data_IF_049198652624
#
_entry.id   IF_049198652624
#
_cell.length_a   1.000
_cell.length_b   1.000
_cell.length_c   1.000
_cell.angle_alpha   90.00
_cell.angle_beta   90.00
_cell.angle_gamma   90.00
#
_symmetry.space_group_name_H-M   'P 1'
#
loop_
_entity.id
_entity.type
_entity.pdbx_description
1 polymer ?
#
# COMPACT_ATOMS: atom_id res chain seq x y z
N UNK A 1 52.22 16.04 -13.28
CA UNK A 1 52.99 14.84 -13.77
C UNK A 1 51.60 14.08 -14.71
N UNK A 2 51.34 13.58 -15.48
CA UNK A 2 51.42 13.14 -16.62
C UNK A 2 50.90 11.24 -16.36
N UNK A 3 49.89 10.79 -16.61
CA UNK A 3 49.31 10.41 -17.82
C UNK A 3 48.35 9.26 -17.59
N UNK A 4 47.01 9.03 -18.33
CA UNK A 4 46.71 8.70 -19.42
C UNK A 4 46.44 7.34 -20.01
N UNK A 5 45.02 6.78 -19.83
CA UNK A 5 44.87 5.94 -21.42
C UNK A 5 43.93 4.67 -20.61
N UNK A 6 43.00 4.22 -21.39
CA UNK A 6 42.39 3.83 -22.82
C UNK A 6 41.63 2.80 -22.32
N UNK A 7 40.10 3.39 -23.50
CA UNK A 7 39.46 2.94 -23.87
C UNK A 7 39.28 1.34 -24.96
N UNK A 8 38.63 0.54 -24.26
CA UNK A 8 38.43 -0.02 -26.09
C UNK A 8 37.25 -0.75 -25.27
N UNK A 9 36.34 -0.33 -27.22
CA UNK A 9 34.97 -1.21 -27.19
C UNK A 9 35.34 -2.08 -28.15
N UNK A 10 34.22 -3.03 -27.86
CA UNK A 10 34.33 -4.14 -29.19
C UNK A 10 32.87 -4.41 -29.39
N UNK A 11 32.23 -4.15 -30.63
CA UNK A 11 31.52 -4.44 -31.61
C UNK A 11 31.96 -5.59 -31.64
N UNK A 12 30.51 -6.49 -31.84
CA UNK A 12 30.09 -7.74 -32.63
C UNK A 12 28.91 -8.02 -33.14
N UNK A 13 28.76 -7.34 -34.56
CA UNK A 13 27.70 -7.56 -35.64
C UNK A 13 27.57 -8.72 -35.46
N UNK A 14 26.97 -9.93 -35.34
CA UNK A 14 26.25 -11.26 -36.38
C UNK A 14 25.22 -10.98 -37.21
N UNK A 15 25.26 -11.11 -38.33
CA UNK A 15 24.36 -11.15 -39.69
C UNK A 15 23.66 -12.22 -39.43
N UNK A 16 22.14 -12.31 -39.73
CA UNK A 16 21.54 -13.61 -39.92
C UNK A 16 21.27 -14.03 -41.52
N UNK A 17 21.00 -14.59 -42.15
CA UNK A 17 20.79 -14.84 -43.31
C UNK A 17 19.67 -15.54 -43.47
N UNK A 18 18.86 -15.30 -44.24
CA UNK A 18 17.79 -15.73 -44.75
C UNK A 18 18.16 -16.81 -46.09
N UNK A 19 17.32 -17.74 -45.94
CA UNK A 19 17.02 -18.46 -46.93
C UNK A 19 15.77 -18.88 -47.53
N UNK A 20 15.35 -18.74 -48.38
CA UNK A 20 14.11 -18.42 -49.04
C UNK A 20 14.83 -19.63 -50.31
N UNK A 21 13.45 -21.09 -50.01
CA UNK A 21 13.63 -21.74 -51.06
C UNK A 21 12.82 -22.70 -50.98
N UNK A 22 11.51 -23.22 -51.74
CA UNK A 22 10.92 -23.17 -53.26
C UNK A 22 9.50 -24.47 -53.43
N UNK A 23 8.60 -24.21 -53.82
CA UNK A 23 8.12 -24.98 -54.33
C UNK A 23 8.41 -26.02 -55.08
N UNK A 24 7.36 -26.99 -55.12
CA UNK A 24 7.55 -27.82 -56.38
C UNK A 24 6.06 -28.85 -55.78
N UNK A 25 5.18 -28.57 -57.40
CA UNK A 25 3.94 -30.14 -56.86
C UNK A 25 4.04 -31.42 -57.16
N UNK A 26 2.85 -31.76 -56.92
CA UNK A 26 2.78 -33.29 -56.93
C UNK A 26 1.44 -33.86 -55.89
N UNK A 27 0.76 -34.16 -57.00
CA UNK A 27 -1.06 -34.71 -56.62
C UNK A 27 -0.98 -36.10 -56.08
N UNK A 28 -3.07 -35.67 -55.55
CA UNK A 28 -3.65 -36.97 -55.47
C UNK A 28 -3.28 -37.85 -54.47
N UNK A 29 -4.50 -37.74 -53.35
CA UNK A 29 -5.31 -38.91 -52.62
C UNK A 29 -6.01 -38.58 -51.40
N UNK A 30 -7.54 -37.78 -52.09
CA UNK A 30 -8.85 -38.57 -50.92
C UNK A 30 -8.30 -38.16 -49.30
N UNK A 31 -9.33 -37.10 -49.14
CA UNK A 31 -10.55 -37.41 -47.71
C UNK A 31 -9.76 -38.04 -46.76
N UNK A 32 -9.96 -37.42 -45.38
CA UNK A 32 -10.58 -37.57 -44.46
C UNK A 32 -10.75 -36.29 -43.20
N UNK A 33 -11.73 -36.52 -42.74
CA UNK A 33 -12.19 -35.26 -41.84
C UNK A 33 -11.90 -35.54 -40.10
N UNK A 34 -10.41 -34.41 -40.34
CA UNK A 34 -10.51 -34.79 -38.63
C UNK A 34 -10.82 -32.78 -38.49
N UNK A 35 -11.73 -32.79 -37.76
CA UNK A 35 -12.10 -31.33 -36.71
C UNK A 35 -10.76 -30.86 -36.52
N UNK A 36 -10.26 -29.79 -36.75
CA UNK A 36 -9.59 -28.66 -36.34
C UNK A 36 -9.88 -27.73 -35.78
N UNK A 37 -10.64 -27.75 -34.37
CA UNK A 37 -11.15 -26.95 -33.30
C UNK A 37 -9.97 -25.89 -32.97
N UNK A 38 -10.09 -24.47 -34.11
CA UNK A 38 -9.37 -23.40 -33.38
C UNK A 38 -9.44 -22.67 -32.47
N UNK A 39 -8.82 -22.55 -31.41
CA UNK A 39 -8.66 -22.20 -30.00
C UNK A 39 -8.89 -21.01 -30.59
N UNK A 40 -9.52 -20.34 -30.54
CA UNK A 40 -9.59 -18.65 -30.83
C UNK A 40 -9.05 -18.13 -29.46
N UNK A 41 -7.93 -17.82 -29.12
CA UNK A 41 -7.36 -16.75 -28.25
C UNK A 41 -8.28 -15.99 -27.87
N UNK A 42 -9.31 -15.90 -27.24
CA UNK A 42 -10.14 -14.49 -26.27
C UNK A 42 -9.23 -13.65 -26.43
N UNK A 43 -9.27 -12.64 -27.27
CA UNK A 43 -8.14 -10.99 -26.92
C UNK A 43 -9.45 -10.53 -25.58
N UNK A 44 -8.49 -10.77 -24.44
CA UNK A 44 -9.57 -9.95 -23.19
C UNK A 44 -9.43 -8.37 -23.67
N UNK A 45 -10.99 -7.96 -23.38
CA UNK A 45 -11.65 -7.09 -24.15
C UNK A 45 -11.34 -6.04 -22.46
N UNK A 46 -9.80 -5.06 -22.33
CA UNK A 46 -10.14 -4.06 -21.81
C UNK A 46 -11.43 -3.24 -21.39
N UNK A 47 -11.46 -3.80 -20.48
CA UNK A 47 -12.84 -3.44 -19.77
C UNK A 47 -13.40 -1.82 -19.70
N UNK A 48 -14.08 -1.22 -20.87
CA UNK A 48 -14.49 0.25 -21.28
C UNK A 48 -15.29 0.27 -20.29
N UNK A 49 -15.78 -0.03 -19.15
CA UNK A 49 -17.01 0.80 -18.06
C UNK A 49 -16.01 1.49 -17.14
N UNK A 50 -17.51 2.82 -17.07
CA UNK A 50 -17.52 3.13 -15.89
C UNK A 50 -17.12 2.59 -14.96
N UNK A 51 -16.14 3.07 -13.76
CA UNK A 51 -15.81 2.31 -12.47
C UNK A 51 -17.87 1.81 -11.64
N UNK A 52 -17.88 0.77 -10.99
CA UNK A 52 -19.11 0.84 -10.52
C UNK A 52 -18.90 1.04 -9.07
N UNK A 53 -19.67 1.46 -8.14
CA UNK A 53 -19.52 1.35 -7.04
C UNK A 53 -20.43 0.28 -6.54
N UNK A 54 -19.84 -0.44 -5.54
CA UNK A 54 -20.03 -1.67 -4.15
C UNK A 54 -19.95 -2.51 -4.43
N UNK A 55 -20.19 -4.07 -4.06
CA UNK A 55 -19.45 -5.16 -4.49
C UNK A 55 -18.49 -5.48 -3.63
N UNK A 56 -18.24 -6.79 -3.27
CA UNK A 56 -17.17 -7.21 -3.21
C UNK A 56 -15.57 -7.96 -3.46
N UNK A 57 -14.62 -8.39 -3.16
CA UNK A 57 -13.26 -8.66 -3.55
C UNK A 57 -13.02 -10.15 -2.13
N UNK A 58 -12.36 -10.99 -2.97
CA UNK A 58 -11.76 -12.40 -2.32
C UNK A 58 -10.33 -12.28 -2.94
N UNK A 59 -8.98 -11.54 -1.94
CA UNK A 59 -7.68 -11.53 -1.74
C UNK A 59 -6.54 -12.55 -1.88
N UNK A 60 -6.06 -13.62 -2.60
CA UNK A 60 -5.37 -14.20 -2.40
C UNK A 60 -4.28 -14.03 -1.33
N UNK A 61 -4.19 -14.57 0.06
CA UNK A 61 -2.66 -14.03 0.55
C UNK A 61 -2.06 -15.11 0.49
N UNK A 62 -0.27 -15.13 0.58
CA UNK A 62 0.19 -16.51 1.10
C UNK A 62 0.76 -16.94 2.41
N UNK A 63 0.09 -15.42 3.60
CA UNK A 63 0.69 -15.49 4.85
C UNK A 63 -0.50 -14.99 5.38
N UNK A 64 -1.16 -15.14 6.70
CA UNK A 64 -1.32 -14.48 7.87
C UNK A 64 -0.70 -13.33 8.30
N UNK A 65 -1.77 -12.42 8.80
CA UNK A 65 -1.06 -11.49 9.70
C UNK A 65 0.36 -12.61 10.52
N UNK A 66 1.14 -11.63 10.39
CA UNK A 66 2.39 -12.26 11.40
C UNK A 66 2.91 -12.06 12.69
N UNK A 67 2.60 -10.63 12.85
CA UNK A 67 2.93 -9.39 13.62
C UNK A 67 1.44 -9.56 14.36
N UNK A 68 1.61 -7.88 14.63
CA UNK A 68 0.64 -7.43 15.27
C UNK A 68 -0.61 -6.46 14.14
N UNK A 69 -1.54 -6.53 14.13
CA UNK A 69 -2.73 -5.40 13.98
C UNK A 69 -2.63 -3.98 14.60
N UNK A 70 -1.69 -3.54 15.63
CA UNK A 70 -1.08 -2.21 15.83
C UNK A 70 -0.38 -1.94 15.40
N UNK A 71 -0.45 -0.81 14.01
CA UNK A 71 0.29 -0.27 12.77
C UNK A 71 2.12 0.14 13.76
N UNK A 72 1.90 0.37 15.13
CA UNK A 72 3.70 1.01 14.98
C UNK A 72 4.22 0.18 15.61
N UNK A 73 3.67 -1.62 16.12
CA UNK A 73 4.33 -2.73 16.28
C UNK A 73 4.46 -3.48 15.05
N UNK A 74 3.80 -3.31 13.94
CA UNK A 74 3.60 -4.02 12.74
C UNK A 74 5.16 -3.79 12.03
N UNK A 75 5.83 -5.15 11.78
CA UNK A 75 7.16 -4.72 11.15
C UNK A 75 7.24 -5.96 9.37
N UNK A 76 6.47 -6.77 9.70
CA UNK A 76 6.03 -7.99 8.67
C UNK A 76 5.57 -6.68 7.40
N UNK A 77 6.22 -7.24 6.06
CA UNK A 77 5.47 -6.28 5.09
C UNK A 77 4.26 -6.83 4.68
N UNK A 78 4.26 -8.05 4.43
CA UNK A 78 2.55 -8.78 4.47
C UNK A 78 1.40 -7.89 4.91
N UNK A 79 1.37 -7.71 6.62
CA UNK A 79 0.69 -7.39 7.47
C UNK A 79 0.54 -5.94 7.27
N UNK A 80 2.12 -5.14 6.59
CA UNK A 80 1.37 -3.84 6.21
C UNK A 80 1.04 -3.44 5.29
N UNK A 81 0.66 -4.24 4.03
CA UNK A 81 -0.19 -4.04 3.32
C UNK A 81 -1.87 -4.08 3.16
N UNK A 82 -1.59 -5.25 4.19
CA UNK A 82 -3.43 -5.03 4.75
C UNK A 82 -4.06 -3.97 5.66
N UNK A 83 -2.40 -3.43 6.55
CA UNK A 83 -2.87 -2.05 7.37
C UNK A 83 -3.07 -0.82 6.58
N UNK A 84 -2.41 -0.94 5.44
CA UNK A 84 -2.63 0.25 4.53
C UNK A 84 -3.84 0.97 4.30
N UNK A 85 -4.59 -0.44 4.52
CA UNK A 85 -6.29 -0.03 3.75
C UNK A 85 -6.96 0.36 5.43
N UNK A 86 -6.78 0.66 6.23
CA UNK A 86 -6.94 0.54 7.89
C UNK A 86 -6.44 2.06 8.39
N UNK A 87 -5.20 2.41 8.06
CA UNK A 87 -4.47 3.52 8.45
C UNK A 87 -3.96 4.54 7.72
N UNK A 88 -3.84 5.29 8.28
CA UNK A 88 -3.63 6.56 6.91
C UNK A 88 -2.58 7.50 8.44
N UNK A 89 -1.36 8.19 7.47
CA UNK A 89 -0.54 9.13 8.37
C UNK A 89 -0.58 10.27 8.21
N UNK A 90 0.11 11.51 8.39
CA UNK A 90 0.14 12.55 7.86
C UNK A 90 0.10 12.94 6.81
N UNK A 91 0.55 12.20 6.00
CA UNK A 91 1.11 11.82 4.87
C UNK A 91 0.96 10.36 4.02
N UNK A 92 0.69 10.24 2.81
CA UNK A 92 0.68 9.00 2.05
C UNK A 92 1.17 9.26 0.86
N UNK A 93 1.57 8.07 0.31
CA UNK A 93 2.18 7.89 -0.69
C UNK A 93 0.93 7.62 -1.99
N UNK A 94 1.17 8.32 -3.24
CA UNK A 94 0.62 7.60 -4.48
C UNK A 94 0.73 6.60 -5.03
N UNK A 95 -0.15 6.43 -6.50
CA UNK A 95 0.86 5.17 -7.60
C UNK A 95 1.85 5.36 -7.94
N UNK A 96 2.52 6.63 -7.94
CA UNK A 96 3.89 6.96 -8.31
C UNK A 96 5.08 7.37 -8.11
N UNK A 97 4.31 6.96 -6.45
CA UNK A 97 5.24 6.73 -4.56
C UNK A 97 5.63 8.13 -4.22
N UNK A 98 4.81 9.25 -4.83
CA UNK A 98 5.06 10.61 -4.72
C UNK A 98 4.42 10.87 -2.91
N UNK A 99 4.74 11.64 -2.23
CA UNK A 99 4.27 11.55 -1.08
C UNK A 99 2.97 12.96 -1.04
N UNK A 100 1.67 12.32 -0.72
CA UNK A 100 0.93 13.52 -0.68
C UNK A 100 0.26 13.79 0.53
N UNK A 101 -0.38 14.85 1.04
CA UNK A 101 -1.13 15.45 2.41
C UNK A 101 -2.45 14.35 2.55
N UNK A 102 -2.33 13.84 3.95
CA UNK A 102 -3.42 12.43 3.83
C UNK A 102 -3.86 13.43 5.15
N UNK A 103 -3.99 13.28 5.96
CA UNK A 103 -4.86 13.46 7.78
C UNK A 103 -4.02 14.50 7.80
N UNK A 104 -3.05 15.30 7.05
CA UNK A 104 -3.09 16.80 7.25
C UNK A 104 -3.27 17.28 5.61
N UNK A 105 -3.99 18.57 5.79
CA UNK A 105 -4.37 19.30 4.25
C UNK A 105 -2.97 20.20 4.00
N UNK A 106 -1.96 20.28 4.90
CA UNK A 106 -0.41 21.15 3.90
C UNK A 106 0.64 20.67 4.92
N UNK A 107 1.25 20.86 4.81
CA UNK A 107 3.27 20.91 5.75
C UNK A 107 4.19 22.01 4.80
N UNK A 108 5.16 22.12 6.13
CA UNK A 108 5.85 22.92 5.52
C UNK A 108 7.22 22.68 6.14
N UNK A 109 8.44 22.66 5.83
CA UNK A 109 9.73 22.16 6.69
C UNK A 109 10.51 23.43 6.99
N UNK A 110 11.15 24.02 7.77
CA UNK A 110 11.85 24.84 8.35
C UNK A 110 13.17 24.81 7.11
N UNK A 111 13.92 25.49 7.03
CA UNK A 111 14.91 25.88 6.27
C UNK A 111 16.10 25.06 6.90
N UNK A 112 16.26 25.03 7.99
CA UNK A 112 17.29 24.27 8.69
C UNK A 112 16.76 22.64 8.67
N UNK A 113 15.95 22.15 8.07
CA UNK A 113 15.31 20.43 7.89
C UNK A 113 14.61 19.83 9.24
N UNK A 114 14.74 21.17 10.71
CA UNK A 114 14.59 20.29 11.88
C UNK A 114 13.40 20.55 12.63
N UNK A 115 12.36 21.45 11.49
CA UNK A 115 11.06 21.16 12.12
C UNK A 115 9.92 21.00 11.04
N UNK A 116 9.11 20.32 11.15
CA UNK A 116 8.01 19.79 10.57
C UNK A 116 6.44 20.40 10.75
N UNK A 117 5.98 21.39 10.37
CA UNK A 117 4.42 21.78 10.61
C UNK A 117 3.88 21.40 9.94
N UNK A 118 2.62 20.81 10.22
CA UNK A 118 1.28 20.52 9.42
C UNK A 118 0.56 20.97 10.00
N UNK A 119 -0.74 21.43 9.10
CA UNK A 119 -1.98 21.50 9.22
C UNK A 119 -2.44 20.75 9.12
N UNK A 120 -3.52 20.06 10.49
CA UNK A 120 -4.38 19.03 10.13
C UNK A 120 -5.67 19.66 8.82
N UNK A 121 -6.11 18.42 8.58
CA UNK A 121 -7.47 18.45 7.88
C UNK A 121 -8.74 18.72 8.77
N UNK A 122 -9.39 19.47 8.12
CA UNK A 122 -10.81 19.55 9.42
C UNK A 122 -11.61 18.20 9.00
N UNK A 123 -12.42 17.76 10.19
CA UNK A 123 -13.32 16.82 10.12
C UNK A 123 -13.31 14.85 9.65
N UNK A 124 -11.73 15.07 9.69
CA UNK A 124 -11.08 13.76 9.29
C UNK A 124 -11.88 12.94 10.65
N UNK A 125 -12.25 11.63 10.30
CA UNK A 125 -12.30 10.60 11.15
C UNK A 125 -11.80 9.34 11.28
N UNK A 126 -11.73 8.82 12.42
CA UNK A 126 -11.53 7.27 13.00
C UNK A 126 -12.77 6.38 12.50
N UNK A 127 -12.25 5.61 12.68
CA UNK A 127 -13.47 4.23 12.23
C UNK A 127 -14.75 4.25 13.02
N UNK A 128 -14.36 4.51 14.59
CA UNK A 128 -14.98 4.69 15.96
C UNK A 128 -16.09 5.68 15.54
N UNK A 129 -15.80 6.73 14.81
CA UNK A 129 -16.51 8.09 14.51
C UNK A 129 -15.95 9.01 15.52
N UNK A 130 -15.12 8.97 15.69
CA UNK A 130 -14.61 10.23 16.74
C UNK A 130 -13.54 11.13 15.46
N UNK A 131 -13.50 12.42 15.74
CA UNK A 131 -12.86 13.25 14.93
C UNK A 131 -11.51 13.01 15.44
N UNK A 132 -10.62 13.06 14.24
CA UNK A 132 -9.15 12.98 14.80
C UNK A 132 -8.95 14.67 15.41
N UNK A 133 -7.90 14.52 16.40
CA UNK A 133 -7.69 16.15 16.85
C UNK A 133 -5.57 15.62 16.83
N UNK A 134 -5.32 16.81 17.31
CA UNK A 134 -4.03 17.64 17.47
C UNK A 134 -3.53 16.95 17.99
N UNK A 135 -4.03 16.29 19.61
CA UNK A 135 -3.41 15.48 20.64
C UNK A 135 -3.09 14.10 20.00
N UNK A 136 -4.43 13.30 19.31
CA UNK A 136 -3.91 12.02 19.03
C UNK A 136 -2.88 11.68 17.57
N UNK A 137 -2.39 12.80 16.33
CA UNK A 137 -1.32 13.33 16.09
C UNK A 137 -0.28 12.84 17.25
N UNK A 138 -0.33 14.27 17.78
CA UNK A 138 0.72 14.06 19.10
C UNK A 138 1.26 12.66 19.44
N UNK A 139 -0.02 12.31 19.93
CA UNK A 139 0.24 10.68 20.95
C UNK A 139 0.54 9.57 19.78
N UNK A 140 0.79 10.05 18.75
CA UNK A 140 0.54 8.97 17.66
C UNK A 140 2.50 9.56 17.46
N UNK A 141 2.83 9.95 17.04
CA UNK A 141 4.51 10.73 16.80
C UNK A 141 4.99 10.23 18.42
N UNK A 142 4.71 10.91 19.46
CA UNK A 142 5.66 10.44 20.66
C UNK A 142 5.64 9.11 21.01
N UNK A 143 4.22 8.21 21.02
CA UNK A 143 4.09 6.76 20.68
C UNK A 143 5.45 6.01 20.03
N UNK A 144 5.44 6.59 18.89
CA UNK A 144 6.47 5.89 17.48
C UNK A 144 8.10 6.34 18.28
N UNK A 145 8.13 7.19 18.84
CA UNK A 145 9.59 8.18 19.30
C UNK A 145 9.73 7.34 20.75
N UNK A 146 8.91 6.88 21.36
CA UNK A 146 9.23 6.46 22.75
C UNK A 146 8.96 7.17 24.09
N UNK A 147 8.46 8.81 23.37
CA UNK A 147 8.60 9.95 24.13
C UNK A 147 8.05 9.75 25.68
N UNK A 148 6.64 9.17 25.67
CA UNK A 148 5.57 9.28 26.80
C UNK A 148 5.78 7.56 27.37
N UNK A 149 7.14 7.02 27.05
CA UNK A 149 7.67 5.06 27.81
C UNK A 149 8.71 5.64 28.30
N UNK A 150 9.51 4.22 28.16
CA UNK A 150 10.78 3.94 28.47
C UNK A 150 11.81 4.89 27.94
N UNK A 151 11.44 5.79 26.71
CA UNK A 151 12.51 6.13 25.65
C UNK A 151 12.86 5.22 24.87
N UNK A 152 12.02 4.15 24.80
CA UNK A 152 12.90 3.02 23.52
C UNK A 152 11.49 3.57 22.53
N UNK A 153 12.19 3.70 21.35
CA UNK A 153 11.38 4.20 20.46
C UNK A 153 10.49 2.68 19.82
N UNK A 154 9.26 2.69 19.51
CA UNK A 154 8.24 1.42 18.81
C UNK A 154 8.97 1.55 16.90
N UNK A 155 8.93 2.92 16.74
CA UNK A 155 9.56 3.28 15.39
C UNK A 155 10.93 3.66 15.23
N UNK A 156 12.33 2.61 14.70
CA UNK A 156 13.20 3.31 15.04
C UNK A 156 13.71 4.57 14.09
N UNK A 157 13.21 4.93 13.16
CA UNK A 157 13.22 6.23 12.54
C UNK A 157 12.52 7.15 13.23
N UNK A 158 11.88 7.04 14.65
CA UNK A 158 11.42 8.31 15.30
C UNK A 158 11.94 8.64 15.88
N UNK A 159 13.18 7.89 16.00
CA UNK A 159 14.39 8.22 17.48
C UNK A 159 14.70 9.43 17.58
N UNK A 160 14.98 10.17 16.55
CA UNK A 160 15.14 11.41 15.87
C UNK A 160 14.47 12.40 16.56
N UNK A 161 13.09 12.33 16.65
CA UNK A 161 12.45 13.03 17.43
C UNK A 161 12.80 13.96 18.39
N UNK A 162 12.11 15.34 18.51
CA UNK A 162 13.25 15.58 19.65
C UNK A 162 11.97 15.85 21.25
N UNK A 163 10.54 16.41 20.25
CA UNK A 163 9.35 16.94 20.93
C UNK A 163 8.73 16.76 19.54
N UNK A 164 7.17 17.38 20.28
CA UNK A 164 6.01 17.47 19.60
C UNK A 164 4.90 18.49 20.17
N UNK A 165 5.07 19.37 19.31
CA UNK A 165 4.12 20.69 19.99
C UNK A 165 3.49 20.79 19.40
N UNK A 166 2.00 21.59 19.96
CA UNK A 166 0.17 21.89 19.10
C UNK A 166 0.25 23.45 19.47
N UNK A 167 0.64 24.39 18.56
CA UNK A 167 0.51 25.47 18.34
C UNK A 167 -0.80 26.17 18.56
N UNK A 168 -1.49 25.40 17.62
CA UNK A 168 -3.05 25.59 18.21
C UNK A 168 -3.67 24.46 18.01
N UNK A 169 -5.29 24.40 17.40
CA UNK A 169 -5.81 22.96 17.57
C UNK A 169 -6.02 22.19 16.31
N UNK A 170 -5.29 23.16 15.19
CA UNK A 170 -5.18 22.56 13.60
C UNK A 170 -3.86 22.25 13.72
N UNK A 171 -2.35 22.86 14.39
CA UNK A 171 -1.43 22.27 13.99
C UNK A 171 -0.65 21.70 14.55
N UNK A 172 0.17 20.99 14.37
CA UNK A 172 1.34 20.33 14.92
C UNK A 172 2.55 20.87 14.26
N UNK A 173 3.78 20.89 15.53
CA UNK A 173 5.00 21.27 15.26
C UNK A 173 6.00 19.69 16.07
N UNK A 174 6.67 19.13 14.66
CA UNK A 174 7.53 18.16 14.74
C UNK A 174 8.69 18.69 15.25
N UNK A 175 9.43 18.37 16.28
CA UNK A 175 10.88 18.93 15.84
C UNK A 175 12.00 17.99 16.12
N UNK A 176 13.23 17.88 15.33
CA UNK A 176 14.20 16.69 15.13
C UNK A 176 15.46 17.17 16.06
N UNK A 177 15.68 16.83 16.28
CA UNK A 177 17.42 16.44 17.20
C UNK A 177 18.21 17.16 16.20
N UNK A 178 18.11 15.95 15.14
CA UNK A 178 19.04 16.53 13.45
C UNK A 178 18.20 16.69 12.40
N UNK A 179 18.92 17.40 11.21
CA UNK A 179 18.18 17.68 10.15
C UNK A 179 17.38 16.13 9.48
N UNK A 180 16.65 15.80 9.26
CA UNK A 180 16.59 14.75 8.15
C UNK A 180 15.85 14.41 7.18
N UNK A 181 16.20 15.12 5.60
CA UNK A 181 15.54 15.12 4.82
C UNK A 181 14.19 13.64 3.79
N UNK A 182 14.67 12.64 4.57
CA UNK A 182 14.22 11.62 4.52
C UNK A 182 13.02 11.84 5.82
N UNK A 183 12.93 12.48 6.33
CA UNK A 183 12.02 11.86 7.97
C UNK A 183 10.37 12.50 7.68
N UNK A 184 9.83 13.12 6.05
CA UNK A 184 8.96 13.10 5.75
C UNK A 184 8.01 11.56 5.19
N UNK A 185 9.22 10.93 4.70
CA UNK A 185 8.58 9.70 4.27
C UNK A 185 8.07 8.43 5.60
N UNK A 186 9.12 9.11 6.64
CA UNK A 186 8.23 8.32 7.48
C UNK A 186 6.81 8.54 8.39
N UNK A 187 6.71 9.85 8.07
CA UNK A 187 5.35 10.41 8.53
C UNK A 187 3.91 9.63 7.71
N UNK A 188 4.05 8.80 6.64
CA UNK A 188 3.25 7.78 6.45
C UNK A 188 2.63 7.12 7.58
N UNK A 189 3.79 6.87 8.82
CA UNK A 189 2.96 6.11 9.99
C UNK A 189 2.04 6.27 10.41
N UNK A 190 0.79 5.37 10.48
CA UNK A 190 -0.25 5.42 11.50
C UNK A 190 -0.78 7.04 12.19
N UNK A 191 -1.66 7.54 12.30
CA UNK A 191 -1.90 8.25 12.98
C UNK A 191 -3.39 7.60 13.52
N UNK A 192 -3.12 7.30 15.01
CA UNK A 192 -4.04 6.05 15.85
C UNK A 192 -4.98 7.22 17.43
N UNK A 193 -5.65 7.04 17.53
CA UNK A 193 -6.48 7.20 18.59
C UNK A 193 -6.19 7.20 19.90
N UNK A 194 -5.89 8.32 20.68
CA UNK A 194 -5.17 8.38 21.98
C UNK A 194 -6.11 7.19 22.96
N UNK A 195 -7.25 7.32 22.82
CA UNK A 195 -8.33 6.56 23.59
C UNK A 195 -7.99 5.19 23.27
N UNK A 196 -7.99 4.32 22.50
CA UNK A 196 -8.09 3.11 22.26
C UNK A 196 -6.80 2.43 22.71
N UNK A 197 -6.33 2.10 23.62
CA UNK A 197 -5.49 1.21 24.58
C UNK A 197 -5.17 0.29 23.85
N UNK A 198 -5.90 -1.11 23.11
CA UNK A 198 -5.19 -1.96 22.55
C UNK A 198 -5.73 -2.18 21.08
N UNK A 199 -4.84 -1.91 20.55
CA UNK A 199 -4.96 -1.19 18.99
C UNK A 199 -4.75 -3.04 18.37
N UNK A 200 -4.31 -3.78 18.88
CA UNK A 200 -4.59 -4.94 18.64
C UNK A 200 -6.00 -5.83 18.30
N UNK A 201 -7.02 -5.84 19.68
CA UNK A 201 -7.88 -6.33 19.75
C UNK A 201 -9.11 -5.31 19.01
N UNK A 202 -8.75 -3.91 19.08
CA UNK A 202 -9.79 -2.93 18.34
C UNK A 202 -8.50 -1.97 17.52
N UNK A 203 -9.00 -2.15 15.99
CA UNK A 203 -7.48 -2.00 15.14
C UNK A 203 -8.55 -0.58 14.31
N UNK A 204 -8.33 0.48 15.32
CA UNK A 204 -9.18 1.59 15.18
C UNK A 204 -8.48 2.90 14.18
N UNK A 205 -8.45 3.40 12.60
CA UNK A 205 -7.92 3.92 11.73
C UNK A 205 -8.57 5.08 11.24
N UNK A 206 -8.05 5.66 10.01
CA UNK A 206 -8.53 6.49 9.28
C UNK A 206 -8.90 6.62 8.13
N UNK A 207 -8.73 4.93 7.28
CA UNK A 207 -8.06 5.20 6.09
C UNK A 207 -9.68 4.63 5.57
N UNK A 208 -9.77 3.91 4.43
CA UNK A 208 -10.72 3.63 3.62
C UNK A 208 -11.41 2.45 3.87
N UNK A 209 -10.93 1.89 5.03
CA UNK A 209 -11.48 0.50 5.34
C UNK A 209 -11.17 0.24 6.46
N UNK A 210 -12.35 0.01 7.36
CA UNK A 210 -12.44 -0.46 8.60
C UNK A 210 -12.22 -1.96 9.02
N UNK A 211 -11.86 -2.38 9.76
CA UNK A 211 -11.61 -3.57 10.03
C UNK A 211 -12.42 -4.37 10.71
N UNK A 212 -12.81 -5.21 10.03
CA UNK A 212 -14.45 -6.47 10.96
C UNK A 212 -13.90 -7.58 11.66
N UNK A 213 -12.99 -8.69 11.17
CA UNK A 213 -12.61 -9.94 11.88
C UNK A 213 -11.91 -10.04 11.24
N UNK A 214 -11.20 -11.06 11.95
CA UNK A 214 -10.12 -12.29 11.72
C UNK A 214 -10.16 -13.36 12.46
N UNK A 215 -10.45 -14.03 10.91
CA UNK A 215 -9.98 -16.26 11.37
C UNK A 215 -9.08 -16.12 11.27
N UNK A 216 -7.80 -16.67 11.93
CA UNK A 216 -6.74 -16.67 12.02
C UNK A 216 -6.74 -18.24 11.09
N UNK A 217 -5.65 -18.18 10.14
CA UNK A 217 -4.89 -18.83 8.92
C UNK A 217 -6.49 -19.27 8.49
N UNK A 218 -7.27 -18.42 7.86
CA UNK A 218 -8.37 -18.39 7.44
C UNK A 218 -8.72 -16.77 6.65
N UNK A 219 -8.62 -16.28 6.82
CA UNK A 219 -8.97 -14.75 6.25
C UNK A 219 -8.96 -13.64 7.16
N UNK A 220 -9.24 -12.46 6.94
CA UNK A 220 -8.94 -11.18 7.71
C UNK A 220 -10.05 -10.20 6.53
N UNK A 221 -11.34 -9.48 7.23
CA UNK A 221 -12.39 -8.90 6.40
C UNK A 221 -12.75 -7.65 6.64
N UNK A 222 -12.23 -6.92 5.85
CA UNK A 222 -12.73 -5.46 5.87
C UNK A 222 -13.39 -4.73 4.93
N UNK A 223 -14.20 -3.70 5.42
CA UNK A 223 -15.53 -3.11 5.07
C UNK A 223 -14.93 -1.61 4.70
N UNK A 224 -15.89 -1.21 3.84
CA UNK A 224 -15.80 -0.03 3.25
C UNK A 224 -16.24 1.00 4.66
N UNK A 225 -15.30 2.51 4.71
CA UNK A 225 -15.82 3.32 5.89
C UNK A 225 -16.38 4.72 5.02
N UNK A 226 -17.45 4.66 5.61
CA UNK A 226 -18.45 5.31 4.64
C UNK A 226 -18.19 6.97 4.61
N UNK A 227 -17.58 7.04 6.19
CA UNK A 227 -17.17 8.77 6.44
C UNK A 227 -15.92 9.44 6.16
N UNK A 228 -15.11 7.92 5.10
CA UNK A 228 -14.28 8.31 4.48
C UNK A 228 -14.22 9.93 3.96
N UNK A 229 -12.76 10.27 4.44
CA UNK A 229 -12.03 11.58 4.37
C UNK A 229 -12.34 12.11 2.73
N UNK A 230 -11.64 11.32 1.96
CA UNK A 230 -11.42 11.67 0.74
C UNK A 230 -12.42 10.94 -0.06
N UNK A 231 -13.36 12.18 -0.20
CA UNK A 231 -14.78 12.05 -0.74
C UNK A 231 -14.42 11.61 -2.37
N UNK A 232 -13.06 12.51 -2.98
CA UNK A 232 -12.99 11.99 -4.59
C UNK A 232 -12.24 10.87 -4.59
N UNK A 233 -11.58 10.17 -4.04
CA UNK A 233 -10.98 8.74 -4.00
C UNK A 233 -11.15 7.96 -3.40
N UNK A 234 -13.02 7.58 -3.20
CA UNK A 234 -13.64 6.92 -2.35
C UNK A 234 -13.10 5.18 -2.63
N UNK A 235 -13.05 4.34 -1.39
CA UNK A 235 -13.17 2.79 -2.18
C UNK A 235 -14.10 2.31 -3.31
N UNK A 236 -14.55 1.67 -3.85
CA UNK A 236 -14.93 1.19 -5.08
C UNK A 236 -16.13 0.37 -4.40
N UNK A 237 -15.39 -0.31 -4.11
CA UNK A 237 -16.06 -1.43 -2.85
C UNK A 237 -16.14 -1.61 -1.96
N UNK A 238 -17.58 -2.40 -1.76
CA UNK A 238 -17.69 -2.28 0.11
C UNK A 238 -17.66 -3.17 0.94
N UNK A 239 -16.21 -3.94 0.48
CA UNK A 239 -15.72 -5.56 0.80
C UNK A 239 -14.33 -5.82 0.47
N UNK A 240 -13.49 -5.93 1.38
CA UNK A 240 -12.49 -6.79 0.78
C UNK A 240 -11.98 -8.43 2.17
N UNK A 241 -12.17 -9.51 1.24
CA UNK A 241 -11.65 -10.28 2.28
C UNK A 241 -10.37 -10.81 1.95
N UNK A 242 -9.13 -10.93 2.88
CA UNK A 242 -8.29 -11.42 2.46
C UNK A 242 -7.81 -12.81 2.84
N UNK A 243 -8.06 -13.87 2.39
CA UNK A 243 -8.12 -15.03 2.11
C UNK A 243 -6.52 -15.92 1.96
N UNK A 244 -6.26 -16.33 3.11
CA UNK A 244 -5.06 -17.24 3.15
C UNK A 244 -4.94 -18.75 2.40
N UNK A 245 -4.08 -18.48 1.53
CA UNK A 245 -3.66 -19.52 0.39
C UNK A 245 -2.60 -19.58 0.17
N UNK A 246 -1.64 -20.70 1.15
CA UNK A 246 -0.04 -21.17 1.53
C UNK A 246 0.38 -22.18 -0.44
N UNK A 247 0.01 -22.37 -0.60
CA UNK A 247 -0.13 -23.29 -1.79
C UNK A 247 -0.72 -22.44 -3.18
N UNK A 248 0.50 -21.97 -4.16
CA UNK A 248 0.28 -21.56 -5.12
C UNK A 248 -0.61 -22.18 -6.29
N UNK A 249 -0.25 -23.24 -6.36
CA UNK A 249 -1.48 -24.39 -7.13
C UNK A 249 -2.83 -24.30 -6.61
N UNK A 250 -2.97 -23.89 -5.25
CA UNK A 250 -4.68 -24.16 -4.78
C UNK A 250 -4.97 -22.44 -5.19
N UNK A 251 -3.85 -21.38 -5.31
CA UNK A 251 -4.70 -19.88 -5.53
C UNK A 251 -4.96 -20.47 -7.13
N UNK A 252 -4.30 -21.03 -8.13
CA UNK A 252 -4.65 -20.98 -9.24
C UNK A 252 -6.00 -21.82 -9.42
N UNK A 253 -6.06 -22.51 -8.92
CA UNK A 253 -7.26 -23.58 -8.82
C UNK A 253 -8.40 -22.70 -8.48
N UNK A 254 -8.14 -21.91 -7.15
CA UNK A 254 -9.37 -21.09 -6.38
C UNK A 254 -9.57 -19.78 -7.84
N UNK A 255 -8.50 -19.17 -7.97
CA UNK A 255 -9.08 -18.28 -9.09
C UNK A 255 -9.92 -19.11 -10.44
N UNK A 256 -9.25 -20.04 -11.09
CA UNK A 256 -10.16 -20.47 -11.95
C UNK A 256 -11.26 -21.19 -11.39
N UNK A 257 -11.93 -21.39 -9.99
CA UNK A 257 -13.15 -21.51 -9.72
C UNK A 257 -14.25 -20.62 -9.22
N UNK A 258 -13.29 -19.41 -9.18
CA UNK A 258 -14.22 -18.05 -8.78
C UNK A 258 -14.19 -17.85 -7.22
N UNK A 259 -13.43 -18.65 -6.76
CA UNK A 259 -13.53 -18.72 -5.26
C UNK A 259 -12.01 -17.89 -4.95
N UNK A 260 -11.55 -16.90 -5.63
CA UNK A 260 -10.71 -15.88 -5.12
C UNK A 260 -11.10 -14.83 -6.50
N UNK A 261 -10.96 -14.00 -6.47
CA UNK A 261 -11.09 -12.82 -7.13
C UNK A 261 -9.93 -12.71 -8.26
N UNK A 262 -8.62 -12.44 -6.75
CA UNK A 262 -7.18 -12.42 -7.34
C UNK A 262 -6.38 -12.72 -5.89
#
# INVERSE_FOLDING_TARGET
MKKRRSVLALLLVAALTVVLGGCQDGKDGKADSSDTTSSQVSTESTPTGEPVMGGSITVGIPQDIEDSLDPHKSVAAGTKEILFNIYEGLVKPDEEGNLNDAVAESHSISEDGKVYTFKLRNGVKFHDGTTVTAEDVKYSIERCAGINGDGTPLVEAFSNVDKVEIPDESTIDIYLKEADTEFLAYLTVAIVPEHVEDLEADPVGTGPFHYVSRSPQENIVLEKFSDYWDTENQAYLDKVTFRIVKDSNAVVTNLKSGTLDM
#
